data_IF_300380937520
#
_entry.id   IF_300380937520
#
_cell.length_a   1.000
_cell.length_b   1.000
_cell.length_c   1.000
_cell.angle_alpha   90.00
_cell.angle_beta   90.00
_cell.angle_gamma   90.00
#
_symmetry.space_group_name_H-M   'P 1'
#
loop_
_entity.id
_entity.type
_entity.pdbx_description
1 polymer ?
#
# COMPACT_ATOMS: atom_id res chain seq x y z
N UNK A 1 34.49 1.73 3.19
CA UNK A 1 34.48 3.21 3.74
C UNK A 1 32.77 3.34 3.32
N UNK A 2 32.04 3.93 4.74
CA UNK A 2 30.44 3.89 4.19
C UNK A 2 30.20 5.38 3.42
N UNK A 3 30.00 5.56 3.02
CA UNK A 3 29.22 6.61 2.59
C UNK A 3 28.00 7.98 3.68
N UNK A 4 28.36 9.00 4.04
CA UNK A 4 27.62 10.29 4.68
C UNK A 4 26.92 10.62 4.02
N UNK A 5 25.21 10.60 4.04
CA UNK A 5 24.37 11.51 3.86
C UNK A 5 23.67 12.32 5.00
N UNK A 6 24.35 13.41 4.30
CA UNK A 6 23.36 14.62 4.88
C UNK A 6 22.27 14.91 4.74
N UNK A 7 21.19 15.34 5.33
CA UNK A 7 19.93 15.75 5.15
C UNK A 7 19.39 17.01 5.58
N UNK A 8 18.62 17.99 5.10
CA UNK A 8 18.01 19.11 5.69
C UNK A 8 16.63 19.12 6.13
N UNK A 9 15.97 19.14 7.07
CA UNK A 9 14.66 18.69 7.72
C UNK A 9 14.15 19.85 8.94
N UNK A 10 12.83 19.78 9.21
CA UNK A 10 12.14 21.11 10.13
C UNK A 10 12.59 20.58 11.31
N UNK A 11 12.15 21.27 12.04
CA UNK A 11 12.62 20.81 13.59
C UNK A 11 11.33 20.25 14.33
N UNK A 12 10.15 19.96 13.56
CA UNK A 12 9.00 19.32 13.70
C UNK A 12 8.77 17.65 13.74
N UNK A 13 9.73 18.22 11.99
CA UNK A 13 10.11 16.12 11.38
C UNK A 13 11.24 15.80 12.87
N UNK A 14 12.09 16.50 13.12
CA UNK A 14 13.08 15.91 13.70
C UNK A 14 12.69 15.53 15.32
N UNK A 15 11.78 15.92 15.79
CA UNK A 15 10.97 16.03 16.83
C UNK A 15 10.34 14.97 16.96
N UNK A 16 9.13 14.97 15.99
CA UNK A 16 8.51 13.31 15.66
C UNK A 16 9.63 12.23 15.53
N UNK A 17 10.45 12.32 15.00
CA UNK A 17 11.38 11.41 15.06
C UNK A 17 11.94 10.29 16.12
N UNK A 18 12.05 11.73 16.64
CA UNK A 18 13.37 11.41 18.06
C UNK A 18 12.07 10.42 19.10
N UNK A 19 10.64 11.21 18.67
CA UNK A 19 10.00 10.66 20.01
C UNK A 19 9.74 9.46 19.56
N UNK A 20 9.12 8.87 18.23
CA UNK A 20 8.95 6.87 17.58
C UNK A 20 10.29 6.88 17.86
N UNK A 21 11.80 7.29 17.60
CA UNK A 21 12.82 6.48 17.90
C UNK A 21 13.25 5.80 19.44
N UNK A 22 12.45 6.87 20.15
CA UNK A 22 12.91 6.20 21.65
C UNK A 22 12.37 5.23 22.05
N UNK A 23 10.47 5.73 21.69
CA UNK A 23 9.92 4.47 21.96
C UNK A 23 10.27 3.46 21.08
N UNK A 24 11.18 3.56 19.84
CA UNK A 24 11.15 2.03 19.31
C UNK A 24 12.54 1.51 19.52
N UNK A 25 12.95 1.59 20.46
CA UNK A 25 14.35 1.20 21.29
C UNK A 25 15.45 1.54 20.73
N UNK A 26 15.63 2.32 19.68
CA UNK A 26 17.12 2.50 19.15
C UNK A 26 18.31 3.00 19.59
N UNK A 27 19.20 2.60 19.53
CA UNK A 27 20.55 3.26 19.97
C UNK A 27 20.98 4.47 19.77
N UNK A 28 20.58 4.55 18.27
CA UNK A 28 21.04 5.78 17.65
C UNK A 28 20.64 6.45 16.61
N UNK A 29 20.27 8.04 16.19
CA UNK A 29 19.86 8.66 15.40
C UNK A 29 19.86 7.43 13.68
N UNK A 30 21.30 7.02 13.54
CA UNK A 30 22.03 6.62 12.08
C UNK A 30 21.00 5.21 12.07
N UNK A 31 21.15 4.79 13.52
CA UNK A 31 20.76 2.97 13.23
C UNK A 31 19.06 3.02 12.42
N UNK A 32 18.21 4.08 13.62
CA UNK A 32 16.96 4.27 12.95
C UNK A 32 17.00 4.77 11.54
N UNK A 33 17.40 5.79 11.33
CA UNK A 33 17.58 6.19 9.88
C UNK A 33 18.11 4.88 8.94
N UNK A 34 19.08 4.29 9.11
CA UNK A 34 19.23 3.38 8.38
C UNK A 34 18.26 2.06 7.98
N UNK A 35 17.84 1.86 9.12
CA UNK A 35 16.55 0.67 9.45
C UNK A 35 15.33 1.74 8.38
N UNK A 36 15.03 2.76 8.58
CA UNK A 36 14.00 3.80 7.75
C UNK A 36 14.32 3.67 5.85
N UNK A 37 15.49 3.99 5.93
CA UNK A 37 15.62 4.19 4.35
C UNK A 37 16.14 2.25 4.02
N UNK A 38 16.43 1.35 4.51
CA UNK A 38 16.59 -0.07 4.23
C UNK A 38 14.83 -0.41 4.06
N UNK A 39 13.95 -0.41 5.17
CA UNK A 39 12.54 -0.43 4.62
C UNK A 39 11.94 0.49 3.52
N UNK A 40 12.32 1.80 3.55
CA UNK A 40 11.76 2.27 1.92
C UNK A 40 12.21 1.73 0.92
N UNK A 41 13.87 0.71 1.33
CA UNK A 41 14.25 0.73 -0.03
C UNK A 41 13.60 -1.22 -0.36
N UNK A 42 13.20 -1.53 0.60
CA UNK A 42 12.68 -3.36 0.52
C UNK A 42 10.61 -2.59 0.42
N UNK A 43 10.11 -1.72 0.37
CA UNK A 43 9.11 -1.82 0.19
C UNK A 43 8.96 -0.69 -1.38
N UNK A 44 9.66 -0.95 -1.50
CA UNK A 44 9.92 0.06 -3.16
C UNK A 44 10.42 -1.39 -4.26
N UNK A 45 11.66 -2.20 -3.66
CA UNK A 45 12.25 -3.33 -4.07
C UNK A 45 11.64 -4.48 -4.19
N UNK A 46 10.74 -4.63 -3.09
CA UNK A 46 9.40 -5.35 -3.24
C UNK A 46 8.39 -5.36 -4.41
N UNK A 47 8.02 -4.03 -4.70
CA UNK A 47 7.03 -3.56 -5.46
C UNK A 47 7.76 -3.87 -6.94
N UNK A 48 9.22 -3.19 -7.04
CA UNK A 48 9.62 -3.90 -8.57
C UNK A 48 10.12 -5.33 -8.82
N UNK A 49 10.48 -6.10 -7.71
CA UNK A 49 10.76 -7.34 -7.50
C UNK A 49 9.37 -8.37 -7.82
N UNK A 50 8.56 -8.12 -7.98
CA UNK A 50 7.47 -9.34 -8.00
C UNK A 50 7.00 -9.32 -9.68
N UNK A 51 7.88 -10.16 -10.16
CA UNK A 51 7.65 -10.92 -11.04
C UNK A 51 7.06 -11.95 -10.94
N UNK A 52 6.20 -12.25 -11.94
CA UNK A 52 5.03 -13.80 -11.82
C UNK A 52 3.76 -13.37 -11.70
N UNK A 53 3.42 -14.50 -11.01
CA UNK A 53 2.02 -14.92 -10.91
C UNK A 53 2.21 -14.77 -9.12
N UNK A 54 0.92 -13.99 -8.66
CA UNK A 54 1.10 -14.09 -7.12
C UNK A 54 -0.49 -13.90 -6.85
N UNK A 55 -1.25 -14.16 -5.52
CA UNK A 55 -1.88 -13.79 -4.72
C UNK A 55 -2.27 -12.83 -3.77
N UNK A 56 -2.68 -11.60 -4.48
CA UNK A 56 -3.24 -10.45 -3.20
C UNK A 56 -4.36 -10.47 -2.47
N UNK A 57 -4.23 -9.47 -1.71
CA UNK A 57 -5.49 -9.02 -0.87
C UNK A 57 -5.63 -7.67 -1.17
N UNK A 58 -6.36 -6.56 -1.89
CA UNK A 58 -6.76 -5.34 -2.10
C UNK A 58 -7.87 -4.84 -1.00
N UNK A 59 -7.47 -4.27 -0.09
CA UNK A 59 -8.45 -3.51 0.60
C UNK A 59 -8.62 -1.87 0.20
N UNK A 60 -10.04 -1.77 0.22
CA UNK A 60 -10.57 -0.47 -0.42
C UNK A 60 -11.31 0.16 0.96
N UNK A 61 -11.34 1.70 1.00
CA UNK A 61 -12.28 2.13 2.00
C UNK A 61 -12.24 3.48 1.15
N UNK A 62 -13.84 3.97 0.79
CA UNK A 62 -14.45 4.60 0.26
C UNK A 62 -15.81 5.30 0.80
N UNK A 63 -16.64 6.31 0.28
CA UNK A 63 -17.63 7.12 1.09
C UNK A 63 -18.92 6.34 -0.22
N UNK A 64 -19.96 6.08 0.65
CA UNK A 64 -20.91 5.33 -0.21
C UNK A 64 -21.46 6.48 -0.86
N UNK A 65 -20.97 6.33 -2.52
CA UNK A 65 -21.61 7.26 -3.30
C UNK A 65 -21.51 6.46 -5.02
N UNK A 66 -22.57 6.25 -5.91
CA UNK A 66 -22.95 5.99 -6.54
C UNK A 66 -21.85 6.35 -8.26
N UNK A 67 -21.37 7.23 -8.27
CA UNK A 67 -20.20 7.59 -9.18
C UNK A 67 -19.34 6.94 -8.65
N UNK A 68 -18.54 6.90 -7.21
CA UNK A 68 -17.55 5.93 -7.38
C UNK A 68 -18.00 4.33 -7.41
N UNK A 69 -19.08 4.30 -7.15
CA UNK A 69 -19.27 2.81 -6.93
C UNK A 69 -19.02 2.27 -8.46
N UNK A 70 -19.92 3.29 -9.26
CA UNK A 70 -19.94 2.80 -10.81
C UNK A 70 -18.34 2.53 -11.32
N UNK A 71 -17.68 3.71 -11.05
CA UNK A 71 -16.65 3.30 -11.61
C UNK A 71 -15.30 2.59 -11.19
N UNK A 72 -15.15 2.05 -10.07
CA UNK A 72 -14.82 1.00 -9.17
C UNK A 72 -15.19 -0.63 -10.35
N UNK A 73 -16.76 -0.20 -10.18
CA UNK A 73 -17.53 -1.62 -11.09
C UNK A 73 -17.06 -1.47 -12.65
N UNK A 74 -16.71 -0.70 -13.47
CA UNK A 74 -15.98 -0.57 -14.67
C UNK A 74 -14.41 -1.19 -14.46
N UNK A 75 -13.77 -0.94 -13.46
CA UNK A 75 -12.39 -1.83 -13.53
C UNK A 75 -12.35 -3.23 -13.05
N UNK A 76 -13.63 -3.09 -11.51
CA UNK A 76 -13.99 -5.41 -12.07
C UNK A 76 -14.13 -5.80 -12.99
N UNK A 77 -15.00 -5.24 -13.84
CA UNK A 77 -15.00 -5.76 -15.36
C UNK A 77 -13.86 -5.90 -16.02
N UNK A 78 -13.07 -4.76 -16.39
CA UNK A 78 -12.10 -4.77 -17.04
C UNK A 78 -10.72 -5.94 -16.16
N UNK A 79 -10.66 -5.71 -15.02
CA UNK A 79 -9.67 -6.92 -14.32
C UNK A 79 -10.23 -8.45 -13.62
N UNK A 80 -11.20 -8.51 -14.79
CA UNK A 80 -12.61 -9.74 -13.91
C UNK A 80 -11.38 -10.95 -14.21
N UNK A 81 -10.79 -10.93 -15.00
CA UNK A 81 -9.67 -12.40 -14.96
C UNK A 81 -8.61 -12.75 -13.81
N UNK A 82 -7.98 -11.28 -13.24
CA UNK A 82 -7.47 -11.60 -12.14
C UNK A 82 -8.55 -11.75 -10.29
N UNK A 83 -9.29 -11.07 -11.23
CA UNK A 83 -10.14 -11.26 -9.52
C UNK A 83 -11.17 -12.14 -9.54
N UNK A 84 -10.89 -13.07 -8.22
CA UNK A 84 -11.68 -14.21 -7.44
C UNK A 84 -12.50 -13.96 -6.55
N UNK A 85 -12.52 -12.83 -5.72
CA UNK A 85 -13.55 -12.55 -4.98
C UNK A 85 -13.50 -10.98 -4.63
N UNK A 86 -14.50 -10.40 -4.34
CA UNK A 86 -14.67 -8.91 -3.56
C UNK A 86 -15.83 -9.17 -2.66
N UNK A 87 -15.77 -9.13 -1.34
CA UNK A 87 -16.04 -9.16 -0.34
C UNK A 87 -16.53 -7.73 0.38
N UNK A 88 -17.88 -6.84 0.53
CA UNK A 88 -17.85 -5.40 0.74
C UNK A 88 -18.66 -5.56 1.87
N UNK A 89 -18.55 -4.42 2.58
CA UNK A 89 -19.77 -4.17 3.84
C UNK A 89 -19.72 -2.38 3.81
N UNK A 90 -20.90 -2.39 4.40
CA UNK A 90 -21.01 -0.72 4.46
C UNK A 90 -21.18 -0.72 5.92
N UNK A 91 -19.88 0.74 6.39
CA UNK A 91 -19.72 0.61 8.03
C UNK A 91 -19.80 2.34 7.71
N UNK A 92 -21.18 2.73 8.63
CA UNK A 92 -21.10 4.42 8.45
C UNK A 92 -21.88 4.68 7.46
N UNK A 93 -21.08 5.74 7.00
CA UNK A 93 -21.04 6.41 5.38
C UNK A 93 -20.25 5.53 4.27
N UNK A 94 -19.03 4.63 4.53
CA UNK A 94 -18.38 3.95 4.14
C UNK A 94 -18.39 2.96 3.50
N UNK A 95 -17.81 2.85 2.56
CA UNK A 95 -18.08 1.12 2.18
C UNK A 95 -16.76 0.53 1.78
N UNK A 96 -16.45 -0.60 2.78
CA UNK A 96 -15.30 -1.33 2.93
C UNK A 96 -15.00 -2.28 1.98
N UNK A 97 -14.44 -2.48 0.88
CA UNK A 97 -14.00 -4.09 0.12
C UNK A 97 -12.47 -4.52 0.43
N UNK A 98 -12.76 -6.07 0.12
CA UNK A 98 -11.55 -6.77 0.24
C UNK A 98 -11.80 -7.21 -0.98
N UNK A 99 -10.81 -7.44 -2.20
CA UNK A 99 -10.73 -7.61 -3.22
C UNK A 99 -9.53 -8.85 -3.27
N UNK A 100 -9.72 -10.18 -3.48
CA UNK A 100 -9.05 -11.06 -3.88
C UNK A 100 -8.89 -11.52 -5.31
N UNK A 101 -7.00 -11.52 -5.49
CA UNK A 101 -6.42 -11.05 -6.78
C UNK A 101 -5.65 -11.73 -6.61
N UNK A 102 -5.83 -12.57 -8.25
CA UNK A 102 -4.50 -13.83 -8.11
C UNK A 102 -4.42 -13.90 -9.93
N UNK A 103 -2.98 -13.52 -10.15
CA UNK A 103 -2.26 -13.04 -11.63
C UNK A 103 -1.17 -12.90 -11.85
N UNK A 104 -0.78 -11.84 -12.86
CA UNK A 104 0.38 -11.61 -12.98
C UNK A 104 0.71 -10.39 -12.06
N UNK A 105 1.66 -10.19 -11.38
CA UNK A 105 1.53 -8.74 -10.58
C UNK A 105 1.18 -8.24 -10.96
N UNK A 106 1.83 -7.53 -12.05
CA UNK A 106 1.84 -6.30 -13.34
C UNK A 106 0.38 -5.43 -13.55
N UNK A 107 -0.27 -6.69 -13.73
CA UNK A 107 -1.67 -6.49 -13.78
C UNK A 107 -2.56 -6.16 -12.28
N UNK A 108 -2.29 -6.80 -11.31
CA UNK A 108 -2.50 -6.72 -10.01
C UNK A 108 -2.26 -5.27 -9.48
N UNK A 109 -0.98 -4.87 -9.62
CA UNK A 109 -0.52 -3.34 -9.42
C UNK A 109 -1.10 -2.33 -10.31
N UNK A 110 -1.70 -2.57 -11.78
CA UNK A 110 -2.34 -1.47 -12.42
C UNK A 110 -3.77 -1.94 -12.10
N UNK A 111 -4.11 -2.58 -11.55
CA UNK A 111 -5.98 -2.59 -11.10
C UNK A 111 -5.79 -1.78 -9.53
N UNK A 112 -4.73 -2.12 -8.68
CA UNK A 112 -4.49 -1.14 -7.69
C UNK A 112 -4.32 0.19 -7.96
N UNK A 113 -3.23 0.79 -8.80
CA UNK A 113 -3.30 1.83 -8.65
C UNK A 113 -4.09 2.68 -9.23
N UNK A 114 -4.98 2.08 -10.53
CA UNK A 114 -6.23 2.70 -11.05
C UNK A 114 -7.02 3.03 -9.87
N UNK A 115 -7.73 1.87 -9.30
CA UNK A 115 -8.34 1.86 -8.13
C UNK A 115 -8.21 3.11 -6.78
N UNK A 116 -6.71 3.27 -6.76
CA UNK A 116 -6.22 4.14 -5.59
C UNK A 116 -6.46 5.90 -6.59
N UNK A 117 -6.30 5.51 -8.11
CA UNK A 117 -6.33 6.93 -8.45
C UNK A 117 -7.78 7.82 -8.36
N UNK A 118 -8.71 7.07 -8.35
CA UNK A 118 -10.16 7.30 -8.15
C UNK A 118 -10.30 8.32 -6.75
N UNK A 119 -10.38 9.30 -7.04
CA UNK A 119 -10.81 10.18 -5.38
C UNK A 119 -11.76 9.68 -4.77
N UNK A 120 -11.11 9.99 -3.44
CA UNK A 120 -12.02 9.94 -2.26
C UNK A 120 -11.64 8.18 -1.68
N UNK A 121 -11.17 7.60 -2.66
CA UNK A 121 -10.51 5.89 -2.78
C UNK A 121 -9.43 5.62 -1.25
N UNK A 122 -9.37 5.16 -0.63
CA UNK A 122 -8.36 4.63 0.19
C UNK A 122 -7.92 3.26 -0.25
N UNK A 123 -6.71 3.16 -0.27
CA UNK A 123 -6.55 1.56 -0.88
C UNK A 123 -5.42 1.07 -0.09
N UNK A 124 -5.36 -0.25 0.11
CA UNK A 124 -4.03 -0.70 0.62
C UNK A 124 -3.97 -2.71 -0.30
N UNK A 125 -2.81 -2.86 -0.33
CA UNK A 125 -2.61 -4.59 -1.03
C UNK A 125 -1.62 -4.86 -0.28
N UNK A 126 -1.65 -6.49 0.29
CA UNK A 126 -1.17 -7.33 0.93
C UNK A 126 -0.93 -8.55 -0.28
N UNK A 127 0.44 -9.01 0.39
CA UNK A 127 0.57 -10.47 -0.25
C UNK A 127 -0.24 -11.24 0.54
N UNK A 128 -0.73 -12.64 0.12
CA UNK A 128 -1.05 -13.79 0.42
C UNK A 128 -0.14 -14.89 0.25
N UNK A 129 0.30 -15.18 0.92
CA UNK A 129 1.49 -16.53 0.95
C UNK A 129 0.86 -17.77 1.09
N UNK A 130 0.86 -19.07 0.62
CA UNK A 130 0.42 -20.17 0.76
C UNK A 130 1.54 -21.20 0.65
N UNK A 131 1.87 -21.54 1.77
CA UNK A 131 2.76 -22.46 1.91
C UNK A 131 2.37 -24.04 1.83
#
# INVERSE_FOLDING_TARGET
>A
MSPIISLQISDDLLERFEHVRNRSGFSSKSQALREAIVKFIEEYEELENFEGYRIMTIHLVYPFREVIINEIAELYSQYHQIIKNVSDWRIADKKIETILAVGKFGLIRDLRDKLSNIKDVISSMHEVVID
#
